data_IF_487140697850
#
_entry.id   IF_487140697850
#
_cell.length_a   1.000
_cell.length_b   1.000
_cell.length_c   1.000
_cell.angle_alpha   90.00
_cell.angle_beta   90.00
_cell.angle_gamma   90.00
#
_symmetry.space_group_name_H-M   'P 1'
#
loop_
_entity.id
_entity.type
_entity.pdbx_description
1 polymer ?
#
# COMPACT_ATOMS: atom_id res chain seq x y z
N UNK A 1 11.62 -33.62 11.74
CA UNK A 1 11.14 -32.87 11.04
C UNK A 1 10.08 -31.81 11.27
N UNK A 2 10.20 -31.00 10.50
CA UNK A 2 9.49 -29.65 11.06
C UNK A 2 8.14 -30.33 10.71
N UNK A 3 7.16 -29.65 11.84
CA UNK A 3 5.61 -29.98 11.31
C UNK A 3 4.73 -29.33 10.10
N UNK A 4 4.33 -29.72 9.46
CA UNK A 4 4.07 -29.01 8.33
C UNK A 4 3.38 -27.89 8.55
N UNK A 5 3.71 -26.65 8.46
CA UNK A 5 2.92 -25.57 8.46
C UNK A 5 1.42 -25.42 8.40
N UNK A 6 0.35 -25.88 9.08
CA UNK A 6 -1.10 -26.02 8.84
C UNK A 6 -1.71 -24.43 8.13
N UNK A 7 -0.57 -23.86 8.70
CA UNK A 7 -1.44 -22.27 7.98
C UNK A 7 -0.70 -21.83 6.86
N UNK A 8 0.16 -22.48 6.73
CA UNK A 8 1.13 -22.35 5.30
C UNK A 8 0.44 -21.15 3.70
N UNK A 9 -0.70 -22.02 3.45
CA UNK A 9 -1.09 -21.57 2.06
C UNK A 9 -2.19 -20.31 2.72
N UNK A 10 -2.95 -20.45 3.96
CA UNK A 10 -3.67 -19.21 4.49
C UNK A 10 -2.84 -17.79 4.62
N UNK A 11 -1.74 -18.45 5.12
CA UNK A 11 -0.92 -17.23 5.49
C UNK A 11 -0.26 -16.40 3.86
N UNK A 12 0.21 -17.31 2.91
CA UNK A 12 0.39 -16.72 1.49
C UNK A 12 -0.46 -16.06 0.55
N UNK A 13 -1.52 -16.78 0.68
CA UNK A 13 -2.57 -15.93 -0.20
C UNK A 13 -3.00 -14.51 0.38
N UNK A 14 -3.05 -14.45 2.09
CA UNK A 14 -3.06 -13.43 2.58
C UNK A 14 -2.25 -12.21 2.25
N UNK A 15 -0.89 -12.59 2.05
CA UNK A 15 0.60 -11.76 2.29
C UNK A 15 0.26 -10.90 0.77
N UNK A 16 -0.20 -12.00 -0.32
CA UNK A 16 -0.19 -11.58 -1.55
C UNK A 16 -1.43 -10.89 -2.13
N UNK A 17 -2.40 -10.59 -1.10
CA UNK A 17 -3.66 -9.76 -1.70
C UNK A 17 -4.57 -10.63 -1.62
N UNK A 18 -5.21 -12.05 -1.79
CA UNK A 18 -5.22 -13.03 -2.23
C UNK A 18 -6.65 -13.36 -1.38
N UNK A 19 -7.34 -12.07 -0.86
CA UNK A 19 -8.07 -12.33 0.48
C UNK A 19 -9.00 -12.81 0.14
N UNK A 20 -10.10 -12.85 -0.63
CA UNK A 20 -10.73 -14.45 -0.77
C UNK A 20 -10.88 -15.67 -1.11
N UNK A 21 -9.56 -15.95 -1.37
CA UNK A 21 -9.11 -16.96 -1.41
C UNK A 21 -8.04 -17.91 0.13
N UNK A 22 -7.86 -16.32 1.04
CA UNK A 22 -7.64 -16.82 1.79
C UNK A 22 -8.70 -16.80 3.44
N UNK A 23 -9.78 -16.41 2.85
CA UNK A 23 -10.71 -16.63 3.58
C UNK A 23 -11.55 -18.42 3.40
N UNK A 24 -11.47 -18.33 2.12
CA UNK A 24 -12.07 -19.67 1.30
C UNK A 24 -10.95 -20.87 2.25
N UNK A 25 -9.77 -20.79 2.27
CA UNK A 25 -8.69 -21.65 2.90
C UNK A 25 -8.52 -21.67 4.57
N UNK A 26 -9.28 -20.47 5.39
CA UNK A 26 -9.42 -20.88 6.49
C UNK A 26 -10.66 -21.14 7.01
N UNK A 27 -11.70 -21.05 6.18
CA UNK A 27 -12.49 -21.70 6.63
C UNK A 27 -12.82 -23.52 6.62
N UNK A 28 -12.36 -23.92 5.64
CA UNK A 28 -11.40 -25.00 5.68
C UNK A 28 -10.71 -25.62 6.63
N UNK A 29 -10.12 -25.15 7.27
CA UNK A 29 -9.58 -25.92 8.32
C UNK A 29 -10.24 -25.87 9.56
N UNK A 30 -10.69 -27.05 9.75
CA UNK A 30 -11.61 -27.28 11.26
C UNK A 30 -10.82 -27.60 12.41
N UNK A 31 -9.34 -28.60 12.01
CA UNK A 31 -8.92 -29.23 12.71
C UNK A 31 -7.41 -28.83 13.39
N UNK A 32 -7.47 -27.54 14.16
CA UNK A 32 -6.09 -26.34 14.20
C UNK A 32 -6.23 -26.93 16.23
N UNK A 33 -5.42 -26.92 16.59
CA UNK A 33 -4.97 -26.40 18.26
C UNK A 33 -5.36 -25.28 18.27
N UNK A 34 -6.12 -24.90 19.84
CA UNK A 34 -6.80 -23.43 20.17
C UNK A 34 -5.24 -21.87 19.77
N UNK A 35 -4.38 -22.41 19.75
CA UNK A 35 -3.45 -20.96 19.30
C UNK A 35 -3.35 -21.02 17.78
N UNK A 36 -3.84 -22.37 17.17
CA UNK A 36 -3.56 -21.92 15.33
C UNK A 36 -4.76 -21.38 15.13
N UNK A 37 -5.97 -22.33 15.66
CA UNK A 37 -7.32 -21.33 15.61
C UNK A 37 -7.65 -20.24 15.51
N UNK A 38 -7.29 -19.64 16.60
CA UNK A 38 -6.27 -18.37 16.86
C UNK A 38 -6.10 -17.47 15.90
N UNK A 39 -4.88 -18.03 15.09
CA UNK A 39 -4.01 -17.12 14.56
C UNK A 39 -4.82 -17.17 13.25
N UNK A 40 -5.93 -18.41 12.79
CA UNK A 40 -6.43 -18.91 11.63
C UNK A 40 -7.68 -17.46 11.18
N UNK A 41 -8.32 -17.33 12.56
CA UNK A 41 -8.89 -16.46 12.75
C UNK A 41 -8.62 -15.05 12.50
N UNK A 42 -7.79 -14.50 13.03
CA UNK A 42 -6.66 -13.06 12.74
C UNK A 42 -6.62 -13.26 11.37
N UNK A 43 -5.99 -13.97 10.55
CA UNK A 43 -6.08 -13.88 8.98
C UNK A 43 -6.60 -13.35 8.51
N UNK A 44 -8.18 -14.65 8.65
CA UNK A 44 -9.33 -14.35 8.13
C UNK A 44 -9.87 -12.82 7.99
N UNK A 45 -10.16 -12.29 9.59
CA UNK A 45 -10.49 -11.45 9.61
C UNK A 45 -10.01 -9.87 8.82
N UNK A 46 -8.72 -10.15 9.31
CA UNK A 46 -7.84 -9.18 8.32
C UNK A 46 -7.57 -9.29 6.73
N UNK A 47 -8.43 -10.47 6.05
CA UNK A 47 -8.56 -10.93 5.05
C UNK A 47 -10.05 -9.99 5.01
N UNK A 48 -10.91 -10.22 5.68
CA UNK A 48 -12.12 -9.37 5.47
C UNK A 48 -11.97 -7.62 5.14
N UNK A 49 -11.50 -7.64 6.34
CA UNK A 49 -10.67 -6.04 6.64
C UNK A 49 -10.19 -5.65 5.31
N UNK A 50 -9.05 -6.58 4.41
CA UNK A 50 -8.86 -6.14 3.02
C UNK A 50 -9.73 -5.91 2.24
N UNK A 51 -10.78 -6.77 2.14
CA UNK A 51 -12.25 -6.77 1.32
C UNK A 51 -12.58 -5.36 1.22
N UNK A 52 -12.96 -5.06 2.54
CA UNK A 52 -13.86 -3.48 2.91
C UNK A 52 -15.07 -4.26 3.92
N UNK A 53 -14.90 -5.19 4.18
CA UNK A 53 -16.18 -5.70 5.35
C UNK A 53 -16.14 -5.96 6.21
N UNK A 54 -15.62 -4.28 6.57
CA UNK A 54 -15.31 -4.00 8.24
C UNK A 54 -16.23 -4.32 9.49
N UNK A 55 -17.74 -4.33 8.92
CA UNK A 55 -19.29 -4.21 9.85
C UNK A 55 -18.81 -5.90 10.08
N UNK A 56 -18.31 -7.02 9.24
CA UNK A 56 -19.30 -8.17 10.17
C UNK A 56 -17.25 -9.03 11.07
N UNK A 57 -16.29 -8.23 10.85
CA UNK A 57 -14.91 -8.17 11.99
C UNK A 57 -15.89 -7.54 13.57
N UNK A 58 -16.51 -6.68 13.22
CA UNK A 58 -16.74 -5.69 14.27
C UNK A 58 -18.18 -6.73 15.04
N UNK A 59 -18.53 -7.24 14.16
CA UNK A 59 -20.45 -7.93 14.83
C UNK A 59 -19.72 -9.16 15.54
N UNK A 60 -18.17 -9.75 14.57
CA UNK A 60 -18.43 -11.32 14.91
C UNK A 60 -17.21 -11.20 16.41
N UNK A 61 -16.04 -10.14 16.44
CA UNK A 61 -15.44 -10.32 17.46
C UNK A 61 -16.03 -9.35 18.88
N UNK A 62 -15.78 -10.11 20.17
CA UNK A 62 -15.88 -9.57 21.42
C UNK A 62 -15.01 -9.12 22.24
N UNK A 63 -15.36 -8.70 23.55
CA UNK A 63 -14.56 -8.84 24.78
C UNK A 63 -13.73 -9.97 25.33
N UNK A 64 -14.53 -11.14 24.63
CA UNK A 64 -14.35 -12.57 25.41
C UNK A 64 -13.27 -13.24 24.20
N UNK A 65 -12.95 -12.47 23.03
CA UNK A 65 -12.29 -12.58 22.25
C UNK A 65 -10.49 -13.08 22.52
N UNK A 66 -10.05 -13.73 21.90
CA UNK A 66 -8.65 -13.63 22.05
C UNK A 66 -8.10 -12.62 21.88
N UNK A 67 -6.65 -11.83 22.27
CA UNK A 67 -6.25 -10.56 21.92
C UNK A 67 -5.96 -10.37 20.44
N UNK A 68 -5.23 -11.26 19.98
CA UNK A 68 -5.42 -10.93 18.33
C UNK A 68 -6.47 -10.78 17.70
N UNK A 69 -7.58 -10.86 17.85
CA UNK A 69 -8.81 -10.56 17.54
C UNK A 69 -9.33 -10.01 17.43
N UNK A 70 -9.29 -9.31 19.21
CA UNK A 70 -9.49 -7.99 19.30
C UNK A 70 -8.90 -6.82 18.94
N UNK A 71 -7.54 -7.06 18.97
CA UNK A 71 -6.91 -6.16 17.95
C UNK A 71 -7.44 -5.58 16.39
N UNK A 72 -7.32 -6.88 15.36
CA UNK A 72 -8.00 -6.87 14.20
C UNK A 72 -9.17 -6.38 14.13
N UNK A 73 -10.01 -6.34 15.47
CA UNK A 73 -11.74 -5.19 16.06
C UNK A 73 -11.41 -4.15 15.74
N UNK A 74 -10.19 -3.49 16.61
CA UNK A 74 -9.62 -1.99 16.58
C UNK A 74 -9.14 -1.50 15.15
N UNK A 75 -8.76 -2.41 14.42
CA UNK A 75 -8.27 -2.01 13.11
C UNK A 75 -9.42 -1.86 12.16
N UNK A 76 -10.60 -2.72 12.45
CA UNK A 76 -11.65 -2.69 11.37
C UNK A 76 -12.24 -1.27 11.78
N UNK A 77 -12.23 -1.08 12.99
CA UNK A 77 -13.22 -0.04 13.42
C UNK A 77 -12.39 1.35 13.03
N UNK A 78 -11.18 1.54 13.09
CA UNK A 78 -10.27 2.28 12.54
C UNK A 78 -10.75 3.33 11.34
N UNK A 79 -11.07 1.35 10.59
CA UNK A 79 -11.13 1.41 8.86
C UNK A 79 -12.26 2.18 8.42
N UNK A 80 -13.17 1.47 9.20
CA UNK A 80 -14.75 2.05 8.83
C UNK A 80 -15.01 3.66 9.09
N UNK A 81 -14.92 4.06 10.15
CA UNK A 81 -14.95 5.43 10.48
C UNK A 81 -13.54 6.12 10.75
N UNK A 82 -12.52 6.31 10.41
CA UNK A 82 -11.35 6.78 10.76
C UNK A 82 -11.38 8.12 11.67
N UNK A 83 -13.03 9.05 10.98
CA UNK A 83 -13.03 10.56 11.93
C UNK A 83 -13.50 10.61 13.34
N UNK A 84 -14.17 9.11 13.30
CA UNK A 84 -14.80 9.11 14.80
C UNK A 84 -14.46 8.38 15.99
N UNK A 85 -13.24 7.32 15.34
CA UNK A 85 -12.86 6.50 15.94
C UNK A 85 -11.40 6.50 16.42
N UNK A 86 -10.60 7.26 15.72
CA UNK A 86 -9.20 7.34 15.99
C UNK A 86 -8.81 7.79 16.90
N UNK A 87 -9.19 8.37 17.91
CA UNK A 87 -8.79 8.72 19.30
C UNK A 87 -8.87 7.84 20.12
N UNK A 88 -9.95 7.02 20.31
CA UNK A 88 -9.68 5.69 21.02
C UNK A 88 -9.42 4.93 20.77
N UNK A 89 -9.26 4.43 19.31
CA UNK A 89 -8.38 3.30 18.60
C UNK A 89 -6.65 3.57 18.93
N UNK A 90 -6.33 4.84 19.30
CA UNK A 90 -4.84 5.34 19.58
C UNK A 90 -4.82 5.31 20.95
N UNK A 91 -5.67 6.04 21.88
CA UNK A 91 -5.26 5.78 23.29
C UNK A 91 -5.60 4.02 23.61
N UNK A 92 -6.42 3.32 23.21
CA UNK A 92 -6.63 1.86 23.36
C UNK A 92 -5.01 1.00 23.06
N UNK A 93 -4.90 1.52 21.75
CA UNK A 93 -3.25 0.93 21.60
C UNK A 93 -2.37 1.19 22.18
N UNK A 94 -2.33 2.48 22.37
CA UNK A 94 -1.26 3.53 23.58
C UNK A 94 -1.16 2.56 24.91
N UNK A 95 -2.35 2.24 25.34
CA UNK A 95 -2.83 1.24 26.61
C UNK A 95 -2.19 -0.10 26.50
N UNK A 96 -2.54 -0.70 25.46
CA UNK A 96 -1.74 -2.27 25.20
C UNK A 96 -0.32 -2.18 25.14
N UNK A 97 0.39 -1.40 24.55
CA UNK A 97 1.46 -1.13 24.57
C UNK A 97 2.07 -0.88 25.57
N UNK A 98 2.06 -0.65 26.08
CA UNK A 98 1.97 -0.08 27.65
C UNK A 98 2.07 -0.93 28.60
N UNK A 99 0.87 -2.05 28.84
CA UNK A 99 0.97 -3.20 29.57
C UNK A 99 1.87 -4.41 29.22
N UNK A 100 2.17 -4.91 30.51
CA UNK A 100 3.35 -6.42 30.54
C UNK A 100 2.50 -7.39 29.35
N UNK A 101 1.44 -7.66 29.53
CA UNK A 101 0.59 -8.72 28.76
C UNK A 101 0.46 -8.55 27.94
N UNK A 102 0.26 -7.50 27.31
CA UNK A 102 -0.22 -7.22 25.57
C UNK A 102 0.77 -6.65 24.94
N UNK A 103 2.08 -5.86 25.66
CA UNK A 103 2.78 -5.30 24.65
C UNK A 103 3.42 -6.13 23.51
N UNK A 104 3.89 -7.48 24.24
CA UNK A 104 4.82 -8.30 23.67
C UNK A 104 3.97 -9.12 22.30
N UNK A 105 2.38 -9.21 21.54
CA UNK A 105 1.99 -9.75 21.27
C UNK A 105 1.92 -9.44 19.95
N UNK A 106 2.17 -10.11 18.77
CA UNK A 106 2.74 -9.69 18.06
C UNK A 106 1.30 -8.76 16.72
N UNK A 107 0.45 -9.50 16.62
CA UNK A 107 -0.73 -8.97 16.30
C UNK A 107 -1.08 -7.43 16.50
N UNK A 108 -0.98 -7.54 18.08
CA UNK A 108 -1.40 -5.97 18.42
C UNK A 108 -0.41 -4.80 18.02
N UNK A 109 1.26 -5.31 17.90
CA UNK A 109 2.13 -4.11 17.46
C UNK A 109 1.95 -4.23 16.37
N UNK A 110 1.80 -5.46 15.16
CA UNK A 110 1.30 -5.16 13.94
C UNK A 110 0.14 -4.05 13.33
N UNK A 111 -0.80 -4.29 14.62
CA UNK A 111 -2.06 -3.34 13.95
C UNK A 111 -1.94 -1.71 14.77
N UNK A 112 -0.84 -1.26 15.46
CA UNK A 112 -0.80 -0.38 15.92
C UNK A 112 0.03 -0.28 15.15
N UNK A 113 1.24 -0.44 14.44
CA UNK A 113 2.16 0.35 13.57
C UNK A 113 1.48 0.80 12.11
N UNK A 114 0.46 -0.12 12.06
CA UNK A 114 -0.79 0.15 10.76
C UNK A 114 -1.44 1.43 11.16
N UNK A 115 -2.11 1.32 11.99
CA UNK A 115 -2.99 2.89 12.63
C UNK A 115 -1.96 4.08 12.83
N UNK A 116 -0.58 3.59 13.45
CA UNK A 116 0.28 5.08 13.65
C UNK A 116 0.90 5.24 12.32
N UNK A 117 0.88 4.76 10.93
CA UNK A 117 1.23 4.85 10.36
C UNK A 117 0.75 5.68 8.94
N UNK A 118 -0.73 5.24 9.54
CA UNK A 118 -1.72 6.12 8.30
C UNK A 118 -1.80 7.37 9.12
N UNK A 119 -1.63 7.58 10.69
CA UNK A 119 -1.99 8.86 11.21
C UNK A 119 -0.33 9.70 11.15
N UNK A 120 0.44 9.35 10.15
CA UNK A 120 1.61 9.81 9.81
C UNK A 120 2.56 9.80 11.15
N UNK A 121 2.39 9.25 12.46
CA UNK A 121 3.01 8.98 13.43
C UNK A 121 4.11 8.06 13.33
N UNK A 122 5.21 8.25 12.13
CA UNK A 122 6.61 7.35 11.87
C UNK A 122 6.59 7.05 13.46
N UNK A 123 7.01 8.01 14.26
CA UNK A 123 7.89 7.24 15.56
C UNK A 123 7.34 5.90 16.34
N UNK A 124 6.46 6.28 16.47
CA UNK A 124 5.31 5.60 17.40
C UNK A 124 5.05 4.27 16.72
N UNK A 125 5.30 4.44 15.04
CA UNK A 125 4.38 3.26 14.97
C UNK A 125 6.20 2.21 15.01
N UNK A 126 7.16 3.10 14.67
CA UNK A 126 8.48 2.04 14.63
C UNK A 126 8.62 1.93 16.34
N UNK A 127 8.26 2.52 17.17
CA UNK A 127 8.45 1.84 18.47
C UNK A 127 7.06 0.99 18.82
N UNK A 128 6.07 0.72 18.05
CA UNK A 128 5.10 -0.51 18.52
C UNK A 128 6.60 -1.66 17.59
N UNK A 129 7.08 -1.60 16.93
CA UNK A 129 7.51 -3.09 15.69
C UNK A 129 8.97 -3.02 16.87
N UNK A 130 9.33 -2.58 17.49
CA UNK A 130 10.92 -2.03 17.61
C UNK A 130 11.41 -3.83 17.55
N UNK A 131 11.02 -4.56 18.85
CA UNK A 131 11.26 -5.19 19.03
C UNK A 131 10.71 -7.14 18.63
N UNK A 132 10.09 -6.75 17.35
CA UNK A 132 9.52 -7.56 16.94
C UNK A 132 10.45 -8.79 15.72
N UNK A 133 10.08 -9.85 16.33
CA UNK A 133 10.85 -10.79 15.49
C UNK A 133 9.86 -11.56 14.90
N UNK A 134 9.00 -11.75 14.38
CA UNK A 134 8.18 -12.28 13.14
C UNK A 134 8.57 -12.05 11.65
N UNK A 135 8.27 -12.70 11.18
CA UNK A 135 8.13 -12.40 9.56
C UNK A 135 7.56 -10.93 8.87
N UNK A 136 6.30 -11.28 9.86
CA UNK A 136 4.97 -10.13 9.56
C UNK A 136 5.94 -8.80 9.69
N UNK A 137 6.56 -8.76 11.21
CA UNK A 137 6.95 -7.53 11.84
C UNK A 137 8.45 -6.97 11.10
N UNK A 138 9.13 -8.22 10.25
CA UNK A 138 10.07 -7.67 9.25
C UNK A 138 10.13 -7.30 8.35
N UNK A 139 9.38 -7.62 7.72
CA UNK A 139 8.27 -6.97 6.43
C UNK A 139 7.92 -5.56 6.63
N UNK A 140 7.04 -5.59 7.37
CA UNK A 140 6.41 -4.33 8.01
C UNK A 140 7.31 -3.37 8.39
N UNK A 141 8.46 -3.53 8.82
CA UNK A 141 9.42 -2.89 9.40
C UNK A 141 10.63 -2.16 7.84
N UNK A 142 10.68 -3.14 7.06
CA UNK A 142 11.28 -2.93 5.86
C UNK A 142 10.19 -1.99 4.59
N UNK A 143 9.22 -1.85 4.82
CA UNK A 143 8.29 -1.52 4.10
C UNK A 143 8.16 -0.15 4.84
N UNK A 144 8.20 0.23 6.38
CA UNK A 144 8.06 1.60 6.92
C UNK A 144 10.01 2.60 6.20
N UNK A 145 10.13 1.61 6.39
CA UNK A 145 11.84 2.08 5.76
C UNK A 145 11.97 2.61 4.93
N UNK A 146 11.46 1.78 3.40
CA UNK A 146 11.12 2.44 1.80
C UNK A 146 10.64 3.75 2.12
N UNK A 147 9.32 3.69 3.06
CA UNK A 147 8.54 5.25 3.16
C UNK A 147 9.13 5.74 3.86
N UNK A 148 10.22 6.17 4.51
CA UNK A 148 10.83 7.37 5.42
C UNK A 148 12.38 7.22 4.24
N UNK A 149 12.14 6.81 2.90
CA UNK A 149 13.38 6.84 1.80
C UNK A 149 14.62 6.65 2.97
N UNK A 150 14.71 5.32 3.60
CA UNK A 150 15.94 5.00 4.38
C UNK A 150 16.49 3.64 3.68
N UNK A 151 16.71 3.37 2.20
CA UNK A 151 16.79 2.22 1.46
C UNK A 151 18.31 0.89 2.39
N UNK A 152 18.74 1.80 2.86
CA UNK A 152 20.11 1.04 3.94
C UNK A 152 19.38 0.22 5.13
N UNK A 153 18.37 1.04 5.57
CA UNK A 153 17.66 0.35 6.55
C UNK A 153 17.17 -0.86 6.38
N UNK A 154 16.17 -0.51 5.15
CA UNK A 154 15.45 -1.91 4.39
C UNK A 154 15.90 -2.60 4.09
N UNK A 155 17.66 -2.43 3.40
CA UNK A 155 18.49 -3.21 3.17
C UNK A 155 18.69 -4.36 4.26
N UNK A 156 19.17 -3.89 5.30
CA UNK A 156 19.39 -4.29 6.40
C UNK A 156 18.37 -4.92 7.00
N UNK A 157 16.81 -5.15 7.04
CA UNK A 157 16.33 -5.47 7.38
C UNK A 157 15.43 -6.98 6.64
N UNK A 158 15.73 -7.12 4.96
CA UNK A 158 15.55 -8.17 3.94
C UNK A 158 16.77 -8.54 4.39
N UNK A 159 17.68 -8.53 4.99
CA UNK A 159 18.95 -9.45 5.22
C UNK A 159 18.83 -10.34 6.19
N UNK A 160 17.88 -9.92 7.87
CA UNK A 160 17.35 -10.18 8.46
C UNK A 160 16.20 -11.55 7.98
N UNK A 161 15.57 -11.26 6.64
CA UNK A 161 14.13 -11.81 6.79
C UNK A 161 14.95 -12.72 5.67
N UNK A 162 15.98 -12.52 5.08
CA UNK A 162 16.44 -13.75 4.33
C UNK A 162 17.27 -14.92 4.96
N UNK A 163 17.90 -14.37 6.18
CA UNK A 163 18.87 -14.93 7.65
C UNK A 163 17.60 -16.38 7.69
N UNK A 164 16.49 -15.71 8.37
CA UNK A 164 15.12 -16.28 8.82
C UNK A 164 14.60 -17.16 7.88
N UNK A 165 14.26 -17.02 6.87
CA UNK A 165 13.72 -18.02 5.63
C UNK A 165 13.89 -17.05 4.20
N UNK A 166 15.01 -17.54 3.08
CA UNK A 166 15.28 -16.85 2.04
C UNK A 166 14.16 -17.51 1.23
N UNK A 167 13.44 -18.68 0.96
CA UNK A 167 12.40 -18.62 0.26
C UNK A 167 10.88 -18.43 0.93
N UNK A 168 10.94 -17.85 1.78
CA UNK A 168 9.71 -16.82 2.63
C UNK A 168 9.08 -16.35 1.79
N UNK A 169 7.73 -16.21 1.25
CA UNK A 169 7.01 -15.40 0.30
C UNK A 169 7.10 -13.94 0.82
N UNK A 170 7.10 -13.50 2.12
CA UNK A 170 7.60 -12.14 2.37
C UNK A 170 8.97 -11.71 2.18
N UNK A 171 9.82 -12.95 2.16
CA UNK A 171 11.56 -12.82 1.88
C UNK A 171 11.10 -11.94 0.52
N UNK A 172 10.78 -12.75 -0.40
CA UNK A 172 10.72 -12.39 -1.60
C UNK A 172 9.94 -11.01 -2.14
N UNK A 173 8.90 -10.62 -1.52
CA UNK A 173 8.34 -9.86 -1.71
C UNK A 173 8.90 -8.64 -1.19
N UNK A 174 9.33 -8.45 0.37
CA UNK A 174 10.41 -7.45 0.65
C UNK A 174 11.50 -7.04 -0.58
N UNK A 175 12.27 -8.48 -0.98
CA UNK A 175 12.79 -8.15 -1.74
C UNK A 175 12.43 -7.90 -3.11
N UNK A 176 11.45 -7.95 -3.84
CA UNK A 176 11.06 -7.18 -4.83
C UNK A 176 10.93 -5.58 -4.82
N UNK A 177 10.20 -5.15 -3.51
CA UNK A 177 10.39 -3.56 -2.99
C UNK A 177 11.81 -2.67 -2.24
N UNK A 178 12.18 -3.83 -2.19
CA UNK A 178 14.15 -3.34 -2.02
C UNK A 178 14.66 -2.97 -3.15
N UNK A 179 14.72 -3.75 -4.25
CA UNK A 179 15.56 -4.09 -5.50
C UNK A 179 14.61 -3.16 -6.54
N UNK A 180 13.41 -2.31 -6.06
CA UNK A 180 12.66 -1.68 -6.63
C UNK A 180 12.86 -0.29 -6.11
N UNK A 181 13.25 0.01 -5.18
CA UNK A 181 13.66 1.43 -4.38
C UNK A 181 15.16 1.50 -5.07
N UNK A 182 16.42 0.36 -4.92
CA UNK A 182 17.57 0.50 -5.33
C UNK A 182 17.65 1.15 -6.65
N UNK A 183 17.03 0.36 -7.67
CA UNK A 183 16.51 0.44 -9.02
C UNK A 183 18.35 0.29 -9.53
N UNK A 184 17.91 0.96 -10.99
CA UNK A 184 19.43 0.14 -11.87
C UNK A 184 18.91 -1.30 -12.63
N UNK A 185 20.43 -1.72 -12.32
CA UNK A 185 19.64 -3.56 -12.62
C UNK A 185 19.03 -4.02 -11.80
N UNK A 186 18.67 -3.78 -10.63
CA UNK A 186 17.53 -4.47 -9.35
C UNK A 186 16.58 -4.68 -10.21
N UNK A 187 16.15 -3.54 -11.24
CA UNK A 187 14.67 -3.50 -11.80
C UNK A 187 14.62 -5.15 -12.67
N UNK A 188 15.45 -5.69 -12.94
CA UNK A 188 15.12 -6.71 -14.04
C UNK A 188 15.32 -8.07 -12.17
N UNK A 189 15.56 -8.12 -11.20
CA UNK A 189 15.65 -8.83 -10.02
C UNK A 189 14.63 -8.56 -9.83
N UNK A 190 14.17 -7.29 -9.27
CA UNK A 190 12.69 -7.18 -8.59
C UNK A 190 11.27 -7.61 -9.66
N UNK A 191 11.67 -8.15 -10.47
CA UNK A 191 10.33 -8.01 -11.78
C UNK A 191 10.64 -9.87 -11.63
N UNK A 192 11.79 -10.00 -11.83
CA UNK A 192 11.61 -11.89 -11.16
C UNK A 192 11.56 -12.30 -10.21
N UNK A 193 11.55 -11.62 -8.93
CA UNK A 193 10.65 -12.01 -7.59
C UNK A 193 9.24 -11.58 -7.81
N UNK A 194 8.67 -10.74 -8.40
CA UNK A 194 7.12 -10.70 -8.68
C UNK A 194 6.13 -12.13 -9.83
N UNK A 195 7.06 -12.12 -10.46
CA UNK A 195 7.21 -12.93 -11.72
C UNK A 195 7.07 -14.34 -10.87
N UNK A 196 7.80 -15.04 -10.19
CA UNK A 196 8.01 -16.27 -9.09
C UNK A 196 7.07 -16.06 -8.53
N UNK A 197 6.37 -15.12 -7.69
CA UNK A 197 5.30 -14.99 -7.15
C UNK A 197 3.77 -15.06 -7.65
N UNK A 198 3.84 -14.25 -8.99
CA UNK A 198 2.60 -14.68 -9.87
C UNK A 198 2.68 -16.46 -10.25
N UNK A 199 4.00 -17.05 -10.57
CA UNK A 199 3.92 -17.92 -11.04
C UNK A 199 3.55 -19.32 -10.02
N UNK A 200 4.37 -19.14 -8.63
CA UNK A 200 3.95 -19.97 -7.86
C UNK A 200 2.53 -19.86 -7.12
N UNK A 201 1.70 -18.68 -7.16
CA UNK A 201 0.69 -18.40 -6.50
C UNK A 201 0.01 -17.89 -7.45
N UNK A 202 -1.21 -16.90 -7.10
CA UNK A 202 -2.22 -16.26 -8.45
C UNK A 202 -1.76 -15.03 -8.82
N UNK A 203 -1.76 -14.57 -9.65
CA UNK A 203 -2.14 -13.06 -10.46
C UNK A 203 -2.84 -12.26 -9.58
N UNK A 204 -2.51 -11.68 -8.61
CA UNK A 204 -3.30 -10.86 -7.36
C UNK A 204 -3.35 -9.55 -8.49
N UNK A 205 -3.82 -8.30 -7.77
CA UNK A 205 -3.48 -6.95 -8.40
C UNK A 205 -2.62 -5.94 -7.85
N UNK A 206 -2.07 -6.62 -6.74
CA UNK A 206 -0.84 -5.80 -6.13
C UNK A 206 0.36 -6.53 -6.80
N UNK A 207 0.01 -7.53 -7.25
CA UNK A 207 1.04 -8.38 -7.95
C UNK A 207 1.55 -7.63 -9.31
N UNK A 208 0.83 -7.81 -9.40
CA UNK A 208 0.26 -6.81 -11.52
C UNK A 208 0.59 -6.10 -11.40
N UNK A 209 0.13 -4.95 -10.54
CA UNK A 209 0.68 -3.48 -10.30
C UNK A 209 2.34 -3.64 -9.99
N UNK A 210 2.79 -4.54 -9.01
CA UNK A 210 3.88 -4.23 -8.58
C UNK A 210 4.95 -4.34 -9.73
N UNK A 211 4.69 -5.88 -10.68
CA UNK A 211 5.64 -6.21 -11.73
C UNK A 211 5.01 -5.36 -12.66
N UNK A 212 4.31 -4.54 -13.09
CA UNK A 212 4.15 -3.19 -13.78
C UNK A 212 5.26 -2.41 -14.04
N UNK A 213 4.97 -1.96 -12.77
CA UNK A 213 5.79 -0.58 -12.63
C UNK A 213 7.35 -1.15 -12.34
N UNK A 214 7.85 -2.68 -12.21
CA UNK A 214 9.51 -2.70 -12.51
C UNK A 214 9.31 -3.06 -14.25
N UNK A 215 8.41 -2.90 -14.65
CA UNK A 215 8.50 -3.09 -16.65
C UNK A 215 8.30 -1.79 -16.89
N UNK A 216 7.91 -0.63 -16.00
CA UNK A 216 7.70 0.56 -16.79
C UNK A 216 9.09 1.13 -16.47
N UNK A 217 9.77 0.76 -15.42
CA UNK A 217 11.13 1.02 -14.88
C UNK A 217 11.91 0.38 -16.07
N UNK A 218 11.87 -0.83 -16.45
CA UNK A 218 12.51 -1.44 -17.98
C UNK A 218 12.40 -1.06 -18.68
N UNK A 219 11.55 0.20 -18.69
CA UNK A 219 11.18 0.95 -20.38
C UNK A 219 10.55 -0.20 -21.07
N UNK A 220 9.55 -1.46 -20.44
CA UNK A 220 8.79 -2.27 -21.22
C UNK A 220 7.61 -1.92 -21.64
N UNK A 221 7.01 -0.98 -21.69
CA UNK A 221 5.98 -0.28 -21.41
C UNK A 221 4.63 -1.42 -22.15
N UNK A 222 5.30 -1.51 -23.47
CA UNK A 222 4.39 -2.94 -23.83
C UNK A 222 3.87 -3.76 -22.99
N UNK A 223 4.55 -4.41 -22.60
CA UNK A 223 4.63 -5.47 -21.14
C UNK A 223 3.26 -5.22 -20.42
N UNK A 224 4.59 -3.82 -19.43
CA UNK A 224 3.28 -3.17 -18.05
C UNK A 224 2.12 -2.91 -19.08
N UNK A 225 1.63 -2.42 -19.90
CA UNK A 225 0.20 -2.43 -20.59
C UNK A 225 -0.38 -3.51 -20.29
N UNK A 226 -0.52 -4.81 -20.90
CA UNK A 226 -0.68 -5.72 -20.91
C UNK A 226 -0.78 -6.18 -19.00
N UNK A 227 0.38 -6.18 -18.06
CA UNK A 227 -0.27 -6.25 -16.92
C UNK A 227 -1.27 -5.63 -16.52
N UNK A 228 -1.24 -4.32 -16.55
CA UNK A 228 -2.24 -3.03 -16.41
C UNK A 228 -3.76 -3.46 -16.56
N UNK A 229 -3.58 -4.03 -18.31
CA UNK A 229 -4.95 -4.83 -18.82
C UNK A 229 -5.67 -5.61 -18.19
N UNK A 230 -4.76 -6.56 -17.49
CA UNK A 230 -5.14 -7.86 -16.65
C UNK A 230 -5.77 -7.38 -15.46
N UNK A 231 -5.07 -6.69 -14.64
CA UNK A 231 -5.08 -6.00 -12.95
C UNK A 231 -6.67 -5.25 -13.21
N UNK A 232 -6.82 -4.32 -14.77
CA UNK A 232 -8.41 -3.65 -14.58
C UNK A 232 -9.39 -4.49 -14.73
N UNK A 233 -8.49 -5.78 -15.78
CA UNK A 233 -10.48 -6.67 -15.85
C UNK A 233 -10.48 -7.61 -14.77
N UNK A 234 -10.12 -7.78 -13.55
CA UNK A 234 -10.10 -7.60 -12.26
C UNK A 234 -11.15 -6.71 -11.40
N UNK A 235 -10.65 -5.68 -11.28
CA UNK A 235 -10.92 -4.88 -10.83
C UNK A 235 -11.02 -3.41 -11.53
N UNK A 236 -11.64 -2.21 -11.96
CA UNK A 236 -11.69 -1.75 -13.42
C UNK A 236 -11.39 -0.33 -12.30
N UNK A 237 -11.66 -0.30 -11.09
CA UNK A 237 -11.80 0.97 -10.14
C UNK A 237 -10.49 0.65 -9.07
N UNK A 238 -9.55 -0.42 -9.31
CA UNK A 238 -8.36 -0.35 -8.26
C UNK A 238 -7.60 1.08 -8.63
N UNK A 239 -7.09 2.22 -7.82
CA UNK A 239 -6.85 2.93 -7.53
C UNK A 239 -4.97 3.02 -8.12
N UNK A 240 -4.05 1.83 -7.94
CA UNK A 240 -3.21 2.05 -8.18
C UNK A 240 -2.79 1.27 -9.56
N UNK A 241 -3.65 0.64 -10.16
CA UNK A 241 -3.92 0.15 -11.86
C UNK A 241 -4.04 1.13 -12.55
N UNK A 242 -5.25 2.21 -11.77
CA UNK A 242 -5.50 3.63 -12.48
C UNK A 242 -4.50 4.71 -12.76
N UNK A 243 -3.79 4.67 -12.09
CA UNK A 243 -2.28 5.59 -11.50
C UNK A 243 -0.85 4.69 -12.70
N UNK A 244 -1.33 3.94 -12.07
CA UNK A 244 0.30 2.79 -13.29
C UNK A 244 -0.33 3.06 -14.78
N UNK A 245 -1.67 2.58 -15.01
CA UNK A 245 -2.12 3.19 -16.16
C UNK A 245 -1.97 4.95 -17.24
N UNK A 246 -2.39 5.82 -15.99
CA UNK A 246 -2.34 7.00 -16.60
C UNK A 246 -0.65 7.10 -17.09
N UNK A 247 0.26 6.88 -16.37
CA UNK A 247 1.56 6.88 -16.02
C UNK A 247 1.88 6.37 -17.30
N UNK A 248 1.96 5.02 -17.68
CA UNK A 248 1.88 4.18 -18.91
C UNK A 248 1.63 4.62 -20.28
N UNK A 249 0.43 5.25 -19.93
CA UNK A 249 -0.33 5.81 -21.39
C UNK A 249 0.29 7.08 -21.97
N UNK A 250 0.99 7.99 -20.88
CA UNK A 250 1.70 8.98 -21.18
C UNK A 250 3.13 9.24 -21.53
N UNK A 251 3.19 7.37 -21.39
CA UNK A 251 4.83 7.43 -21.87
C UNK A 251 4.70 6.68 -23.43
N UNK A 252 3.46 6.66 -23.44
CA UNK A 252 3.10 5.63 -24.78
C UNK A 252 2.69 6.52 -25.66
N UNK A 253 2.05 7.89 -25.10
CA UNK A 253 1.89 9.07 -25.84
C UNK A 253 0.28 8.52 -26.42
N UNK A 254 -0.19 7.93 -25.64
CA UNK A 254 -1.87 7.38 -25.68
C UNK A 254 -2.93 8.26 -24.69
N UNK A 255 -3.92 8.81 -24.79
CA UNK A 255 -5.06 9.50 -24.36
C UNK A 255 -5.25 8.58 -23.26
N UNK A 256 -4.79 9.41 -22.03
CA UNK A 256 -4.54 8.85 -20.17
C UNK A 256 -5.85 9.71 -19.78
N UNK A 257 -6.54 11.03 -20.19
CA UNK A 257 -7.39 11.72 -19.49
C UNK A 257 -8.52 11.27 -18.96
N UNK A 258 -9.09 10.12 -19.55
CA UNK A 258 -10.37 9.17 -19.47
C UNK A 258 -10.06 9.29 -17.73
N UNK A 259 -8.46 8.18 -17.96
CA UNK A 259 -8.39 7.69 -16.48
C UNK A 259 -8.17 8.30 -15.49
N UNK A 260 -7.66 8.95 -16.26
CA UNK A 260 -7.26 10.64 -14.66
C UNK A 260 -8.43 11.13 -14.27
N UNK A 261 -9.76 11.16 -15.19
CA UNK A 261 -11.39 11.66 -14.66
C UNK A 261 -11.68 10.34 -13.49
N UNK A 262 -12.00 9.35 -14.08
CA UNK A 262 -11.74 8.14 -13.24
C UNK A 262 -11.51 7.97 -12.26
N UNK A 263 -9.84 8.43 -11.95
CA UNK A 263 -9.32 8.35 -11.04
C UNK A 263 -9.63 9.53 -9.70
N UNK A 264 -10.01 10.65 -10.29
CA UNK A 264 -10.71 12.23 -9.50
C UNK A 264 -11.66 11.82 -8.97
N UNK A 265 -12.72 11.12 -9.76
CA UNK A 265 -13.93 11.03 -9.77
C UNK A 265 -14.94 9.51 -8.19
N UNK A 266 -14.09 8.72 -8.82
CA UNK A 266 -13.95 7.32 -8.09
C UNK A 266 -13.08 7.52 -6.57
N UNK A 267 -11.86 8.01 -6.36
CA UNK A 267 -11.12 8.15 -5.34
C UNK A 267 -10.57 9.64 -5.16
N UNK A 268 -11.33 10.15 -4.74
CA UNK A 268 -11.08 11.78 -4.51
C UNK A 268 -10.24 12.25 -3.00
N UNK A 269 -10.45 11.44 -2.10
CA UNK A 269 -9.49 11.54 -0.83
C UNK A 269 -8.27 10.65 -1.22
N UNK A 270 -8.05 9.53 -2.36
CA UNK A 270 -6.48 9.29 -2.36
C UNK A 270 -5.51 10.28 -2.38
N UNK A 271 -4.49 10.10 -1.64
CA UNK A 271 -3.27 10.68 -1.61
C UNK A 271 -2.63 11.42 -2.79
N UNK A 272 -2.55 10.47 -4.33
CA UNK A 272 -2.20 10.66 -5.52
C UNK A 272 -3.02 11.78 -5.87
N UNK A 273 -4.69 12.02 -5.85
CA UNK A 273 -5.43 13.13 -6.12
C UNK A 273 -5.13 14.10 -5.84
N UNK A 274 -5.31 14.37 -3.97
CA UNK A 274 -4.85 14.97 -3.17
C UNK A 274 -3.44 16.12 -3.85
N UNK A 275 -2.56 15.33 -4.09
CA UNK A 275 -1.16 15.39 -4.76
C UNK A 275 -1.03 16.40 -6.22
N UNK A 276 -2.20 15.54 -7.01
CA UNK A 276 -2.21 16.46 -8.14
C UNK A 276 -3.43 17.90 -7.93
N UNK A 277 -4.27 17.66 -7.69
CA UNK A 277 -5.41 19.01 -7.36
C UNK A 277 -3.96 19.71 -6.74
N UNK A 278 -3.30 20.13 -5.76
CA UNK A 278 -2.55 20.86 -5.05
C UNK A 278 -1.87 21.53 -6.13
N UNK A 279 -1.10 20.36 -6.94
CA UNK A 279 0.02 21.02 -7.98
C UNK A 279 -0.47 21.58 -9.32
N UNK A 280 -2.05 21.66 -9.59
CA UNK A 280 -2.87 22.20 -10.23
C UNK A 280 -3.29 23.37 -9.93
N UNK A 281 -3.37 23.54 -8.82
CA UNK A 281 -3.88 25.21 -8.27
C UNK A 281 -2.18 25.46 -7.56
N UNK A 282 -1.26 25.00 -7.43
CA UNK A 282 -0.31 25.82 -7.63
C UNK A 282 0.75 26.56 -8.81
N UNK A 283 0.34 25.56 -9.94
CA UNK A 283 0.57 25.80 -11.32
C UNK A 283 0.07 27.34 -12.17
N UNK A 284 -1.69 26.69 -11.20
CA UNK A 284 -2.89 28.14 -11.89
C UNK A 284 -2.07 29.25 -11.30
N UNK A 285 -1.86 29.66 -9.83
CA UNK A 285 -2.00 30.54 -9.39
C UNK A 285 -0.07 30.88 -9.78
N UNK A 286 1.01 30.31 -10.16
CA UNK A 286 2.20 30.86 -10.96
C UNK A 286 2.05 31.28 -12.55
N UNK A 287 0.97 30.28 -13.19
CA UNK A 287 0.67 30.63 -14.58
C UNK A 287 0.11 32.26 -14.35
N UNK A 288 -0.80 32.54 -13.67
CA UNK A 288 -1.65 33.87 -13.51
C UNK A 288 -0.32 35.15 -12.68
N UNK A 289 0.10 34.57 -11.93
CA UNK A 289 1.54 35.79 -11.91
C UNK A 289 2.33 35.84 -12.92
N UNK A 290 3.03 34.99 -13.46
CA UNK A 290 3.94 34.98 -14.83
C UNK A 290 2.89 35.95 -16.23
N UNK A 291 1.87 35.67 -16.14
CA UNK A 291 0.82 36.37 -17.07
C UNK A 291 0.50 37.70 -16.83
N UNK A 292 0.52 38.16 -15.09
CA UNK A 292 0.14 39.30 -15.12
C UNK A 292 1.79 40.15 -14.83
N UNK A 293 3.01 39.45 -14.71
CA UNK A 293 3.59 40.21 -14.69
C UNK A 293 4.40 40.60 -15.93
N UNK A 294 4.00 39.90 -17.04
CA UNK A 294 4.31 39.87 -18.63
C UNK A 294 3.50 40.73 -19.21
N UNK A 295 2.51 41.32 -18.51
CA UNK A 295 1.25 42.20 -19.28
C UNK A 295 0.27 41.32 -20.20
N UNK A 296 0.36 39.79 -19.95
CA UNK A 296 -0.40 39.24 -20.92
C UNK A 296 -1.99 39.02 -19.87
N UNK A 297 -2.78 39.61 -20.92
CA UNK A 297 -4.36 39.57 -20.77
C UNK A 297 -4.85 38.14 -20.68
N UNK A 298 -4.71 37.64 -19.51
CA UNK A 298 -5.59 36.09 -19.56
C UNK A 298 -6.71 35.70 -20.37
N UNK A 299 -7.23 36.54 -21.18
CA UNK A 299 -8.14 36.88 -21.97
C UNK A 299 -7.80 36.51 -23.55
N UNK A 300 -6.72 37.16 -23.48
CA UNK A 300 -6.10 37.18 -24.95
C UNK A 300 -4.86 36.47 -25.08
N UNK A 301 -4.26 35.40 -25.03
CA UNK A 301 -3.11 34.48 -24.86
C UNK A 301 -1.90 34.42 -26.51
N UNK A 302 -2.62 35.61 -27.51
CA UNK A 302 -2.14 35.97 -28.82
C UNK A 302 -1.23 37.01 -28.87
N UNK A 303 -2.00 38.49 -28.10
CA UNK A 303 -1.47 39.47 -27.89
C UNK A 303 -1.44 40.12 -29.03
N UNK A 304 -2.23 39.77 -29.97
CA UNK A 304 -2.68 40.57 -31.15
C UNK A 304 -3.62 41.92 -31.16
N UNK A 305 -2.99 42.58 -30.20
CA UNK A 305 -3.40 43.79 -29.83
C UNK A 305 -2.03 45.08 -30.52
N UNK A 306 -2.12 45.16 -31.51
CA UNK A 306 -1.08 46.08 -32.19
C UNK A 306 -1.27 47.55 -31.80
N UNK A 307 -1.20 47.65 -30.43
CA UNK A 307 -0.74 49.33 -30.19
C UNK A 307 1.30 50.00 -30.56
N UNK A 308 0.74 50.88 -31.43
CA UNK A 308 2.20 51.65 -31.74
C UNK A 308 2.51 52.28 -30.14
N UNK A 309 1.81 52.22 -29.41
CA UNK A 309 2.32 53.94 -28.75
C UNK A 309 2.90 53.65 -27.32
N UNK A 310 3.34 52.37 -26.79
CA UNK A 310 4.14 51.91 -25.53
C UNK A 310 5.77 52.33 -25.58
N UNK A 311 5.67 53.96 -25.38
CA UNK A 311 7.47 54.43 -25.05
C UNK A 311 7.70 53.45 -23.95
N UNK A 312 9.34 53.57 -23.75
CA UNK A 312 9.64 52.56 -22.41
C UNK A 312 9.55 53.95 -21.88
N UNK A 313 9.72 53.28 -20.29
CA UNK A 313 9.79 54.65 -19.52
C UNK A 313 11.28 54.25 -18.24
N UNK A 314 12.01 55.33 -18.72
CA UNK A 314 13.27 55.49 -17.94
C UNK A 314 13.40 55.05 -16.36
#
# INVERSE_FOLDING_TARGET
MAEPDELYTLRNRFWLGNFSMAIAEGNQLSRLSDVLAVERDEFVYRSYIGLGQYGLVIGEVNEESAMPLQAVKLLAQYLEDPASTKDMVIMTLGEWLGDAASKDHPTVQLVAALVYEKEDLMKEAFTAIRHGQTMEQLALWAQFCLKIHRLDLAQAHLKKLSDADEDATLTQLVSGWVNLATGGEKYKEAAYAFEELIDKFEATLSLLNSLAVCKMHLREWDEAEKLLLQAQSKNVNDADTLINMVTCYAHMGKDEQRLQKQMYGQHPNHPYTLKMKKAEAEFDVLAKKYADEAGIDPDDPHGNGNDPQRKPKA
#
